data_IF_406146295514
#
_entry.id   IF_406146295514
#
_cell.length_a   1.000
_cell.length_b   1.000
_cell.length_c   1.000
_cell.angle_alpha   90.00
_cell.angle_beta   90.00
_cell.angle_gamma   90.00
#
_symmetry.space_group_name_H-M   'P 1'
#
loop_
_entity.id
_entity.type
_entity.pdbx_description
1 polymer ?
#
# COMPACT_ATOMS: atom_id res chain seq x y z
N UNK A 1 47.66 -17.46 83.19
CA UNK A 1 46.98 -16.34 83.10
C UNK A 1 46.97 -16.87 80.75
N UNK A 2 45.85 -17.70 80.87
CA UNK A 2 45.50 -17.63 79.51
C UNK A 2 44.27 -16.47 79.11
N UNK A 3 44.79 -16.43 77.65
CA UNK A 3 43.76 -15.00 77.47
C UNK A 3 43.45 -15.44 75.83
N UNK A 4 42.06 -16.10 75.68
CA UNK A 4 41.54 -16.81 74.84
C UNK A 4 41.09 -15.27 73.65
N UNK A 5 41.20 -15.32 72.79
CA UNK A 5 41.15 -14.14 71.66
C UNK A 5 40.00 -14.76 70.90
N UNK A 6 38.88 -13.98 71.33
CA UNK A 6 37.52 -14.41 70.02
C UNK A 6 37.44 -14.28 68.71
N UNK A 7 37.84 -14.54 67.73
CA UNK A 7 37.75 -14.50 66.44
C UNK A 7 35.89 -14.12 66.00
N UNK A 8 35.81 -13.29 65.62
CA UNK A 8 34.71 -12.88 65.30
C UNK A 8 34.09 -13.29 63.68
N UNK A 9 33.73 -14.26 63.20
CA UNK A 9 33.61 -14.22 61.78
C UNK A 9 32.42 -13.45 61.24
N UNK A 10 32.42 -12.30 60.08
CA UNK A 10 31.80 -11.98 59.91
C UNK A 10 31.06 -12.55 58.50
N UNK A 11 30.15 -13.11 58.09
CA UNK A 11 29.15 -13.75 57.13
C UNK A 11 28.57 -12.03 56.44
N UNK A 12 29.49 -12.06 55.57
CA UNK A 12 29.00 -11.25 54.61
C UNK A 12 27.92 -11.43 53.50
N UNK A 13 26.34 -11.64 53.01
CA UNK A 13 25.49 -12.00 52.87
C UNK A 13 25.67 -10.81 51.23
N UNK A 14 26.40 -11.57 49.99
CA UNK A 14 26.38 -11.13 49.15
C UNK A 14 25.29 -11.39 48.37
N UNK A 15 24.02 -10.24 48.17
CA UNK A 15 22.38 -10.65 47.49
C UNK A 15 22.84 -10.33 46.28
N UNK A 16 22.50 -11.08 45.35
CA UNK A 16 22.43 -11.04 43.66
C UNK A 16 21.08 -9.58 42.94
N UNK A 17 21.70 -8.63 42.92
CA UNK A 17 20.69 -7.97 41.97
C UNK A 17 20.25 -8.50 40.62
N UNK A 18 19.08 -8.64 40.85
CA UNK A 18 18.53 -9.40 39.75
C UNK A 18 18.07 -7.83 38.99
N UNK A 19 18.53 -7.24 38.26
CA UNK A 19 18.21 -6.68 36.97
C UNK A 19 16.88 -6.92 36.29
N UNK A 20 16.08 -6.53 36.21
CA UNK A 20 14.99 -6.77 35.16
C UNK A 20 15.34 -6.48 34.05
N UNK A 21 15.98 -6.72 32.97
CA UNK A 21 15.74 -5.92 31.21
C UNK A 21 14.55 -5.72 31.16
N UNK A 22 13.99 -4.10 31.10
CA UNK A 22 12.70 -3.94 30.08
C UNK A 22 12.70 -3.66 28.99
N UNK A 23 12.87 -4.74 28.39
CA UNK A 23 12.47 -4.90 27.00
C UNK A 23 11.77 -3.45 26.42
N UNK A 24 11.96 -2.34 25.98
CA UNK A 24 11.60 -1.51 25.17
C UNK A 24 10.78 -1.77 23.86
N UNK A 25 9.73 -1.34 23.73
CA UNK A 25 9.36 -1.86 22.72
C UNK A 25 9.39 -0.75 21.75
N UNK A 26 10.10 -0.21 21.08
CA UNK A 26 10.56 0.78 19.92
C UNK A 26 9.00 1.03 19.58
N UNK A 27 9.03 2.17 19.28
CA UNK A 27 8.09 2.98 17.84
C UNK A 27 7.55 1.90 16.68
N UNK A 28 6.69 1.61 16.89
CA UNK A 28 5.95 1.05 15.39
C UNK A 28 5.64 2.21 14.79
N UNK A 29 6.72 1.58 14.13
CA UNK A 29 6.90 2.68 12.36
C UNK A 29 5.57 1.94 11.27
N UNK A 30 4.70 2.83 11.43
CA UNK A 30 3.86 2.23 10.38
C UNK A 30 4.30 2.10 9.14
N UNK A 31 4.26 0.88 8.74
CA UNK A 31 4.65 0.56 7.31
C UNK A 31 3.97 1.18 6.12
N UNK A 32 4.25 2.13 5.37
CA UNK A 32 3.91 2.76 4.52
C UNK A 32 3.65 1.46 3.26
N UNK A 33 2.47 1.68 2.62
CA UNK A 33 2.85 0.66 1.66
C UNK A 33 3.31 1.19 0.68
N UNK A 34 4.14 -0.56 -0.17
CA UNK A 34 5.03 -0.29 -1.24
C UNK A 34 4.77 0.56 -2.22
N UNK A 35 2.99 0.27 -2.59
CA UNK A 35 2.62 0.63 -3.89
C UNK A 35 1.40 1.49 -3.28
N UNK A 36 1.38 2.73 -3.69
CA UNK A 36 1.02 3.85 -3.38
C UNK A 36 0.33 4.88 -4.85
N UNK A 37 -0.59 4.62 -5.01
CA UNK A 37 -1.37 5.19 -6.91
C UNK A 37 -2.49 6.00 -6.17
N UNK A 38 -2.54 6.89 -7.32
CA UNK A 38 -3.62 7.98 -7.83
C UNK A 38 -4.17 7.93 -9.31
N UNK A 39 -5.30 7.43 -9.24
CA UNK A 39 -6.14 6.93 -10.09
C UNK A 39 -7.04 8.18 -10.55
N UNK A 40 -7.53 8.86 -11.80
CA UNK A 40 -7.75 10.00 -12.40
C UNK A 40 -8.78 9.59 -13.77
N UNK A 41 -9.66 9.93 -13.59
CA UNK A 41 -10.27 10.12 -15.05
C UNK A 41 -10.67 11.59 -15.54
N UNK A 42 -10.79 12.08 -16.38
CA UNK A 42 -11.26 13.36 -17.02
C UNK A 42 -11.61 13.21 -18.43
N UNK A 43 -12.98 12.59 -18.53
CA UNK A 43 -13.69 13.25 -19.74
C UNK A 43 -14.02 14.88 -19.70
N UNK A 44 -14.06 14.80 -21.21
CA UNK A 44 -14.15 15.85 -22.03
C UNK A 44 -15.83 16.53 -21.56
N UNK A 45 -16.53 15.70 -21.48
CA UNK A 45 -17.92 15.72 -20.75
C UNK A 45 -18.19 15.38 -19.48
N UNK A 46 -18.47 15.91 -18.58
CA UNK A 46 -18.68 15.45 -17.17
C UNK A 46 -17.85 16.07 -16.15
N UNK A 47 -18.01 15.45 -14.94
CA UNK A 47 -16.67 15.62 -13.53
C UNK A 47 -15.38 14.56 -13.86
N UNK A 48 -14.54 15.55 -13.42
CA UNK A 48 -12.67 14.77 -13.44
C UNK A 48 -13.36 13.48 -12.29
N UNK A 49 -12.79 12.70 -11.90
CA UNK A 49 -12.92 11.91 -10.70
C UNK A 49 -11.48 11.51 -10.32
N UNK A 50 -10.87 11.13 -9.31
CA UNK A 50 -10.23 10.58 -8.56
C UNK A 50 -10.25 9.83 -7.37
N UNK A 51 -9.45 8.84 -7.22
CA UNK A 51 -9.01 7.75 -6.06
C UNK A 51 -8.02 7.76 -6.02
N UNK A 52 -7.61 6.98 -4.68
CA UNK A 52 -6.28 6.16 -4.24
C UNK A 52 -6.38 5.00 -4.17
N UNK A 53 -5.29 4.34 -4.53
CA UNK A 53 -5.39 2.95 -4.44
C UNK A 53 -4.03 2.27 -3.91
N UNK A 54 -4.24 1.32 -2.69
CA UNK A 54 -2.55 0.74 -2.26
C UNK A 54 -2.69 -0.32 -2.55
N UNK A 55 -1.75 -0.80 -2.90
CA UNK A 55 -1.20 -2.52 -3.42
C UNK A 55 -0.09 -2.48 -2.46
N UNK A 56 0.08 -3.72 -2.02
CA UNK A 56 1.04 -4.40 -1.14
C UNK A 56 1.41 -3.66 0.07
N UNK A 57 0.56 -3.57 0.80
CA UNK A 57 -0.66 -4.57 0.94
C UNK A 57 -1.62 -3.69 0.23
N UNK A 58 -2.95 -4.49 -0.04
CA UNK A 58 -4.21 -3.80 -0.76
C UNK A 58 -5.13 -3.28 0.20
N UNK A 59 -5.03 -1.60 -0.58
CA UNK A 59 -6.17 -0.94 0.74
C UNK A 59 -6.49 0.50 -0.18
N UNK A 60 -6.60 1.33 0.57
CA UNK A 60 -7.13 2.82 0.17
C UNK A 60 -8.51 2.65 -0.49
N UNK A 61 -9.52 3.94 -0.75
CA UNK A 61 -10.31 3.83 -0.93
C UNK A 61 -11.22 4.23 -2.25
N UNK A 62 -10.60 3.16 -3.22
CA UNK A 62 -10.77 1.89 -4.23
C UNK A 62 -11.66 1.38 -3.45
N UNK A 63 -13.28 1.55 -4.52
CA UNK A 63 -14.03 0.48 -4.07
C UNK A 63 -13.80 -1.03 -4.79
N UNK A 64 -12.96 -1.19 -5.63
CA UNK A 64 -12.69 -2.57 -5.84
C UNK A 64 -10.75 -3.06 -5.90
N UNK A 65 -10.64 -2.31 -4.69
CA UNK A 65 -8.88 -2.16 -4.56
C UNK A 65 -8.40 -3.43 -4.75
N UNK A 66 -8.76 -4.50 -4.00
CA UNK A 66 -8.36 -6.33 -4.72
C UNK A 66 -8.41 -6.59 -5.82
N UNK A 67 -9.04 -6.59 -6.86
CA UNK A 67 -9.02 -6.86 -8.22
C UNK A 67 -8.54 -5.66 -9.33
N UNK A 68 -8.56 -4.51 -8.71
CA UNK A 68 -7.45 -3.69 -9.43
C UNK A 68 -5.91 -3.84 -8.87
N UNK A 69 -5.74 -4.27 -7.52
CA UNK A 69 -4.30 -4.59 -7.76
C UNK A 69 -4.00 -6.01 -8.46
N UNK A 70 -4.69 -6.64 -8.34
CA UNK A 70 -4.50 -8.49 -8.84
C UNK A 70 -4.27 -8.06 -10.51
N UNK A 71 -5.26 -7.16 -11.00
CA UNK A 71 -5.22 -6.97 -12.61
C UNK A 71 -3.68 -6.31 -12.68
N UNK A 72 -3.16 -4.90 -11.82
CA UNK A 72 -2.18 -4.53 -11.94
C UNK A 72 -0.63 -5.15 -11.85
N UNK A 73 -0.60 -6.34 -11.07
CA UNK A 73 0.49 -6.91 -10.58
C UNK A 73 0.87 -7.51 -12.00
N UNK A 74 0.49 -8.07 -12.85
CA UNK A 74 1.52 -9.14 -13.99
C UNK A 74 1.35 -7.87 -14.91
N UNK A 75 0.96 -6.83 -14.99
CA UNK A 75 1.36 -5.82 -16.02
C UNK A 75 2.37 -4.40 -15.14
N UNK A 76 2.93 -5.04 -13.92
CA UNK A 76 3.42 -4.17 -12.84
C UNK A 76 3.08 -2.76 -12.91
N UNK A 77 1.98 -2.44 -12.78
CA UNK A 77 1.30 -0.87 -13.11
C UNK A 77 0.84 -0.60 -14.11
N UNK A 78 1.62 -1.15 -15.38
CA UNK A 78 1.15 -0.27 -16.70
C UNK A 78 -0.53 -0.94 -16.81
N UNK A 79 -1.39 0.15 -16.86
CA UNK A 79 -2.99 -0.35 -16.95
C UNK A 79 -2.94 -0.45 -18.55
N UNK A 80 -2.33 -0.40 -19.61
CA UNK A 80 -2.76 0.23 -20.97
C UNK A 80 -2.08 -0.96 -21.60
N UNK A 81 -1.08 -2.25 -20.59
CA UNK A 81 -1.21 -3.20 -21.15
C UNK A 81 -2.15 -4.24 -20.54
N UNK A 82 -3.24 -4.19 -20.19
CA UNK A 82 -4.39 -4.80 -19.53
C UNK A 82 -5.24 -5.18 -20.46
N UNK A 83 -5.26 -6.22 -20.33
CA UNK A 83 -6.92 -7.33 -21.65
C UNK A 83 -7.58 -6.80 -21.40
N UNK A 84 -8.37 -6.53 -22.46
CA UNK A 84 -9.53 -5.79 -22.39
C UNK A 84 -10.64 -6.71 -22.28
N UNK A 85 -11.64 -6.11 -21.18
CA UNK A 85 -13.07 -6.94 -20.62
C UNK A 85 -13.43 -7.73 -22.31
N UNK A 86 -13.46 -9.48 -22.57
CA UNK A 86 -13.91 -9.66 -23.66
C UNK A 86 -15.85 -9.54 -23.59
N UNK A 87 -16.21 -9.33 -24.44
CA UNK A 87 -17.62 -8.91 -25.06
C UNK A 87 -18.14 -8.07 -24.37
N UNK A 88 -17.45 -7.13 -23.83
CA UNK A 88 -17.70 -5.18 -23.70
C UNK A 88 -18.48 -4.77 -24.51
N UNK A 89 -19.90 -4.14 -24.61
CA UNK A 89 -20.41 -3.08 -25.55
C UNK A 89 -20.65 -2.00 -24.62
N UNK A 90 -19.96 -1.04 -25.81
CA UNK A 90 -19.92 0.08 -25.68
C UNK A 90 -21.10 1.08 -26.67
N UNK A 91 -21.45 2.29 -26.08
CA UNK A 91 -22.20 2.90 -27.31
C UNK A 91 -21.29 3.84 -27.94
N UNK A 92 -21.29 4.25 -29.02
CA UNK A 92 -20.30 5.28 -30.22
C UNK A 92 -20.00 6.35 -29.79
N UNK A 93 -20.95 6.61 -28.54
CA UNK A 93 -20.72 8.12 -27.90
C UNK A 93 -19.63 8.28 -27.79
N UNK A 94 -19.17 9.67 -28.29
CA UNK A 94 -17.66 10.29 -28.32
C UNK A 94 -17.76 11.60 -27.18
N UNK A 95 -16.74 10.92 -25.91
CA UNK A 95 -16.85 11.66 -25.23
C UNK A 95 -15.25 11.26 -24.71
N UNK A 96 -14.20 11.98 -25.29
CA UNK A 96 -13.03 11.51 -24.86
C UNK A 96 -12.65 11.72 -23.44
N UNK A 97 -11.92 10.30 -23.10
CA UNK A 97 -11.79 10.46 -21.40
C UNK A 97 -10.14 10.13 -21.32
N UNK A 98 -9.50 11.09 -20.57
CA UNK A 98 -7.82 10.18 -20.07
C UNK A 98 -8.11 9.87 -18.56
N UNK A 99 -7.38 8.75 -18.79
CA UNK A 99 -7.30 7.83 -17.64
C UNK A 99 -5.74 8.10 -17.50
N UNK A 100 -5.34 8.20 -16.11
CA UNK A 100 -4.12 8.42 -15.39
C UNK A 100 -3.80 8.05 -14.58
N UNK A 101 -2.59 6.95 -14.46
CA UNK A 101 -2.28 6.62 -13.47
C UNK A 101 -0.72 6.96 -12.58
N UNK A 102 -1.06 7.28 -11.75
CA UNK A 102 0.91 8.13 -11.08
C UNK A 102 0.65 7.33 -9.52
N UNK A 103 1.99 7.62 -9.21
CA UNK A 103 2.81 7.13 -7.88
C UNK A 103 3.72 6.37 -8.09
N UNK A 104 4.06 5.51 -7.00
CA UNK A 104 4.79 4.33 -6.40
C UNK A 104 4.77 3.19 -7.15
N UNK A 105 4.85 2.14 -7.95
CA UNK A 105 4.75 0.30 -7.71
C UNK A 105 6.09 0.12 -6.74
N UNK A 106 5.78 -0.46 -5.86
CA UNK A 106 6.79 -1.37 -5.01
C UNK A 106 8.04 0.19 -5.02
N UNK A 107 9.00 -0.14 -5.62
CA UNK A 107 10.67 0.66 -5.26
C UNK A 107 10.02 2.10 -6.71
N UNK A 108 9.25 1.67 -7.92
CA UNK A 108 9.85 2.82 -8.60
C UNK A 108 8.44 3.46 -8.68
N UNK A 109 8.93 5.00 -9.30
CA UNK A 109 8.07 5.51 -9.90
C UNK A 109 7.66 5.49 -11.08
N UNK A 110 6.32 5.28 -11.17
CA UNK A 110 4.86 5.25 -12.45
C UNK A 110 4.49 6.99 -12.89
N UNK A 111 4.13 6.83 -13.73
CA UNK A 111 3.12 7.88 -14.17
C UNK A 111 2.78 7.65 -15.93
N UNK A 112 1.64 6.99 -15.99
CA UNK A 112 1.20 6.34 -16.77
C UNK A 112 -0.34 6.80 -17.54
N UNK A 113 -0.70 7.56 -18.48
CA UNK A 113 -1.85 8.10 -18.95
C UNK A 113 -2.14 7.65 -20.16
N UNK A 114 -3.90 7.64 -20.41
CA UNK A 114 -3.74 6.67 -21.90
C UNK A 114 -5.66 7.85 -22.17
N UNK A 115 -5.77 8.17 -23.55
CA UNK A 115 -7.38 8.60 -23.85
C UNK A 115 -8.02 7.35 -24.28
N UNK A 116 -9.00 7.78 -23.72
CA UNK A 116 -9.76 6.73 -24.47
C UNK A 116 -11.09 7.51 -25.11
N UNK A 117 -12.64 6.88 -26.25
CA UNK A 117 -13.46 7.30 -26.50
C UNK A 117 -14.22 7.62 -25.94
N UNK A 118 -14.16 6.98 -24.75
CA UNK A 118 -15.11 7.76 -23.66
C UNK A 118 -15.34 6.57 -22.11
N UNK A 119 -16.13 7.19 -21.43
CA UNK A 119 -15.80 6.08 -20.42
C UNK A 119 -16.34 4.93 -20.15
N UNK A 120 -17.16 4.06 -20.91
CA UNK A 120 -17.34 2.99 -21.29
C UNK A 120 -16.15 1.89 -21.49
N UNK A 121 -15.54 2.64 -22.54
CA UNK A 121 -14.53 2.23 -23.75
C UNK A 121 -12.97 2.43 -22.37
N UNK A 122 -13.31 3.21 -21.42
CA UNK A 122 -12.23 2.59 -20.36
C UNK A 122 -12.21 1.89 -19.31
N UNK A 123 -13.38 1.75 -19.32
CA UNK A 123 -13.95 0.34 -18.12
C UNK A 123 -13.59 -0.80 -18.89
N UNK A 124 -14.37 -0.74 -20.46
CA UNK A 124 -13.87 -2.23 -20.82
C UNK A 124 -12.34 -2.67 -21.35
N UNK A 125 -11.79 -1.86 -21.28
CA UNK A 125 -10.30 -1.30 -21.53
C UNK A 125 -9.61 -1.97 -20.20
N UNK A 126 -9.98 -1.50 -18.93
CA UNK A 126 -9.16 -1.61 -17.88
C UNK A 126 -9.93 -2.67 -16.80
N UNK A 127 -10.97 -3.13 -17.37
CA UNK A 127 -11.88 -3.54 -16.09
C UNK A 127 -11.89 -3.00 -14.44
N UNK A 128 -11.92 -3.16 -13.60
CA UNK A 128 -11.97 -2.61 -12.30
C UNK A 128 -11.09 -1.87 -11.81
N UNK A 129 -9.70 -1.46 -12.47
CA UNK A 129 -8.67 -0.57 -12.20
C UNK A 129 -9.20 0.87 -12.59
N UNK A 130 -10.06 1.33 -13.39
CA UNK A 130 -10.71 2.71 -13.65
C UNK A 130 -12.01 2.57 -13.14
N UNK A 131 -13.03 1.54 -12.44
CA UNK A 131 -14.36 1.25 -11.75
C UNK A 131 -14.64 2.05 -11.01
N UNK A 132 -14.58 3.12 -10.61
CA UNK A 132 -14.20 3.75 -9.55
C UNK A 132 -15.32 4.83 -8.95
#
# INVERSE_FOLDING_TARGET
MARTRLLFASLALVAPLLTAATAQAGPLVPLLPATGLVLSLEPEMGGARTTQLNCHPTGGPHKHARQACDALTPVEGDFRELEPTADAMCTMELNPTKATLRGKWRDKRIDFQQVYSNPCVVRASTGKVFDF
#
